data_IF_120383106453
#
_entry.id   IF_120383106453
#
_cell.length_a   1.000
_cell.length_b   1.000
_cell.length_c   1.000
_cell.angle_alpha   90.00
_cell.angle_beta   90.00
_cell.angle_gamma   90.00
#
_symmetry.space_group_name_H-M   'P 1'
#
loop_
_entity.id
_entity.type
_entity.pdbx_description
1 polymer ?
#
# COMPACT_ATOMS: atom_id res chain seq x y z
N UNK A 1 -10.27 -7.68 11.32
CA UNK A 1 -10.40 -8.72 9.91
C UNK A 1 -9.98 -7.99 8.93
N UNK A 2 -9.44 -8.75 7.89
CA UNK A 2 -8.34 -8.26 6.83
C UNK A 2 -8.58 -7.36 5.66
N UNK A 3 -9.09 -6.32 5.44
CA UNK A 3 -10.06 -5.07 4.77
C UNK A 3 -8.98 -5.59 3.50
N UNK A 4 -9.43 -6.14 2.69
CA UNK A 4 -9.04 -6.06 0.94
C UNK A 4 -9.55 -4.54 0.63
N UNK A 5 -8.72 -4.21 -0.34
CA UNK A 5 -8.98 -2.42 -0.75
C UNK A 5 -8.71 -2.82 -2.51
N UNK A 6 -9.19 -1.04 -2.41
CA UNK A 6 -8.50 -0.82 -4.24
C UNK A 6 -7.87 0.73 -3.83
N UNK A 7 -6.83 1.03 -3.90
CA UNK A 7 -6.10 1.88 -3.94
C UNK A 7 -6.11 2.96 -5.50
N UNK A 8 -7.36 4.04 -5.52
CA UNK A 8 -7.12 4.52 -6.50
C UNK A 8 -6.42 6.07 -6.87
N UNK A 9 -5.76 5.81 -7.51
CA UNK A 9 -4.32 6.88 -7.20
C UNK A 9 -4.44 8.04 -8.22
N UNK A 10 -4.79 9.04 -8.55
CA UNK A 10 -4.92 10.16 -9.41
C UNK A 10 -3.76 10.65 -9.69
N UNK A 11 -3.52 10.74 -10.99
CA UNK A 11 -1.60 11.00 -11.28
C UNK A 11 -1.73 12.22 -12.36
N UNK A 12 -0.77 13.05 -12.22
CA UNK A 12 -0.39 14.15 -12.99
C UNK A 12 -0.27 13.65 -14.67
N UNK A 13 0.95 12.75 -14.37
CA UNK A 13 1.17 11.84 -15.86
C UNK A 13 0.87 10.48 -15.45
N UNK A 14 0.07 9.98 -16.74
CA UNK A 14 0.05 8.58 -16.67
C UNK A 14 1.38 7.61 -16.90
N UNK A 15 2.63 7.97 -17.24
CA UNK A 15 3.21 7.51 -16.90
C UNK A 15 3.90 6.95 -15.21
N UNK A 16 3.74 7.92 -14.65
CA UNK A 16 3.93 7.99 -13.39
C UNK A 16 2.99 6.58 -12.68
N UNK A 17 2.77 5.75 -13.14
CA UNK A 17 1.98 4.31 -12.39
C UNK A 17 3.06 3.20 -12.05
N UNK A 18 3.98 4.05 -12.59
CA UNK A 18 5.11 2.83 -12.73
C UNK A 18 5.58 3.00 -11.20
N UNK A 19 5.53 4.25 -10.99
CA UNK A 19 6.73 4.59 -10.00
C UNK A 19 5.72 4.63 -8.34
N UNK A 20 4.46 4.80 -8.64
CA UNK A 20 3.27 4.66 -7.82
C UNK A 20 3.04 2.92 -7.02
N UNK A 21 3.47 1.91 -8.35
CA UNK A 21 2.96 0.59 -8.23
C UNK A 21 4.43 0.26 -7.42
N UNK A 22 5.61 0.90 -7.92
CA UNK A 22 6.98 0.59 -6.96
C UNK A 22 6.77 0.69 -6.11
N UNK A 23 6.84 2.03 -5.55
CA UNK A 23 6.82 2.64 -4.04
C UNK A 23 5.39 1.87 -3.33
N UNK A 24 4.16 1.34 -3.48
CA UNK A 24 3.60 0.38 -2.80
C UNK A 24 3.99 -0.65 -2.60
N UNK A 25 5.14 -1.00 -3.84
CA UNK A 25 5.60 -2.84 -3.03
C UNK A 25 6.42 -2.50 -1.89
N UNK A 26 7.39 -1.75 -2.58
CA UNK A 26 8.49 -1.39 -1.45
C UNK A 26 7.81 -0.80 -0.09
N UNK A 27 6.77 -0.47 0.14
CA UNK A 27 6.07 0.09 1.09
C UNK A 27 5.56 -1.34 1.59
N UNK A 28 5.23 -1.93 1.19
CA UNK A 28 4.44 -3.26 1.36
C UNK A 28 5.92 -4.48 1.95
N UNK A 29 7.10 -4.33 1.41
CA UNK A 29 7.72 -5.35 1.48
C UNK A 29 8.66 -4.49 3.18
N UNK A 30 8.39 -4.01 3.36
CA UNK A 30 8.88 -3.03 4.72
C UNK A 30 8.18 -3.42 5.67
N UNK A 31 6.86 -2.79 5.14
CA UNK A 31 5.94 -3.28 6.58
C UNK A 31 5.91 -5.04 7.02
N UNK A 32 6.19 -5.42 6.15
CA UNK A 32 6.06 -6.95 6.76
C UNK A 32 7.51 -7.43 6.85
N UNK A 33 8.29 -6.72 6.29
CA UNK A 33 9.62 -6.70 7.09
C UNK A 33 9.72 -6.57 8.53
N UNK A 34 8.96 -5.28 8.77
CA UNK A 34 8.48 -4.48 10.36
C UNK A 34 7.81 -5.59 11.30
N UNK A 35 7.24 -6.25 10.84
CA UNK A 35 6.20 -7.34 11.22
C UNK A 35 7.13 -8.86 11.87
N UNK A 36 7.69 -9.13 10.83
CA UNK A 36 8.65 -10.07 11.22
C UNK A 36 9.76 -10.08 12.17
N UNK A 37 10.65 -8.95 11.57
CA UNK A 37 11.19 -8.15 13.34
C UNK A 37 10.53 -8.59 14.33
N UNK A 38 9.26 -7.69 14.71
CA UNK A 38 8.60 -7.77 15.61
C UNK A 38 8.43 -9.11 16.09
N UNK A 39 8.46 -10.35 15.35
CA UNK A 39 7.39 -11.76 15.96
C UNK A 39 9.56 -12.43 16.25
N UNK A 40 10.30 -12.03 15.15
CA UNK A 40 11.55 -12.46 15.71
C UNK A 40 12.18 -11.87 17.30
N UNK A 41 11.85 -10.54 17.35
CA UNK A 41 12.47 -9.95 18.52
C UNK A 41 11.55 -10.50 19.82
N UNK A 42 10.02 -11.18 19.55
CA UNK A 42 9.27 -11.45 20.82
C UNK A 42 8.35 -10.21 21.36
N UNK A 43 8.21 -8.99 20.09
CA UNK A 43 7.61 -7.66 20.44
C UNK A 43 6.00 -7.87 20.28
N UNK A 44 5.30 -8.96 20.17
CA UNK A 44 3.83 -8.71 19.85
C UNK A 44 3.20 -7.17 19.43
N UNK A 45 3.37 -6.56 20.22
CA UNK A 45 2.92 -4.84 20.01
C UNK A 45 2.80 -4.47 18.90
N UNK A 46 4.62 -4.30 18.00
CA UNK A 46 5.00 -4.34 17.03
C UNK A 46 4.40 -5.26 15.64
N UNK A 47 3.84 -6.42 16.13
CA UNK A 47 3.45 -7.47 14.90
C UNK A 47 2.14 -6.67 14.42
N UNK A 48 2.11 -6.10 13.40
CA UNK A 48 0.82 -5.76 12.42
C UNK A 48 0.65 -6.72 11.16
N UNK A 49 0.98 -7.89 11.29
CA UNK A 49 0.86 -8.53 10.77
C UNK A 49 0.88 -8.48 9.08
N UNK A 50 1.09 -9.56 8.48
CA UNK A 50 1.23 -9.82 6.98
C UNK A 50 0.76 -9.18 5.33
N UNK A 51 0.80 -8.27 4.74
CA UNK A 51 0.29 -8.02 3.58
C UNK A 51 0.92 -8.69 2.17
N UNK A 52 -0.02 -9.70 1.86
CA UNK A 52 0.21 -10.82 1.06
C UNK A 52 0.70 -9.83 -0.66
N UNK A 53 0.24 -8.75 -0.84
CA UNK A 53 0.66 -8.62 -2.44
C UNK A 53 -0.72 -7.11 -2.38
N UNK A 54 0.44 -6.23 -3.24
CA UNK A 54 0.07 -5.15 -3.75
C UNK A 54 -0.17 -5.63 -5.32
N UNK A 55 -1.21 -5.39 -6.53
CA UNK A 55 -1.16 -5.45 -7.39
C UNK A 55 -2.00 -4.64 -8.24
N UNK A 56 -1.02 -3.92 -9.34
CA UNK A 56 -1.72 -3.01 -10.31
C UNK A 56 -2.80 -3.58 -11.05
N UNK A 57 -3.82 -2.72 -11.22
CA UNK A 57 -4.62 -3.40 -12.18
C UNK A 57 -4.82 -2.76 -13.63
N UNK A 58 -5.22 -1.64 -13.36
CA UNK A 58 -5.31 -0.68 -14.63
C UNK A 58 -5.47 0.97 -14.40
N UNK A 59 -4.84 1.44 -15.40
CA UNK A 59 -4.78 3.17 -15.41
C UNK A 59 -6.34 3.40 -16.68
N UNK A 60 -7.22 4.10 -15.65
CA UNK A 60 -8.42 4.78 -16.78
C UNK A 60 -8.39 6.34 -16.26
N UNK A 61 -8.75 6.87 -17.22
CA UNK A 61 -8.63 8.74 -16.79
C UNK A 61 -7.53 8.97 -16.00
N UNK A 62 -5.97 8.44 -16.08
CA UNK A 62 -5.22 8.81 -15.64
C UNK A 62 -5.25 8.37 -13.94
N UNK A 63 -6.13 7.57 -13.77
CA UNK A 63 -6.60 7.34 -12.51
C UNK A 63 -5.73 5.99 -12.16
N UNK A 64 -4.59 5.54 -11.51
CA UNK A 64 -4.19 4.37 -11.48
C UNK A 64 -4.62 3.33 -9.92
N UNK A 65 -5.22 2.33 -10.38
CA UNK A 65 -5.93 1.48 -9.84
C UNK A 65 -5.11 0.19 -9.34
N UNK A 66 -4.75 0.25 -8.04
CA UNK A 66 -3.84 -1.01 -7.35
C UNK A 66 -4.64 -1.47 -6.40
N UNK A 67 -4.80 -3.30 -6.68
CA UNK A 67 -5.60 -3.85 -5.44
C UNK A 67 -4.46 -4.27 -4.43
N UNK A 68 -5.18 -3.96 -2.89
CA UNK A 68 -4.54 -4.33 -2.39
C UNK A 68 -5.11 -5.66 -1.25
N UNK A 69 -4.48 -6.65 -1.29
CA UNK A 69 -4.34 -8.13 -0.84
C UNK A 69 -3.77 -8.05 1.19
N UNK A 70 -5.13 -7.66 1.69
CA UNK A 70 -4.24 -7.18 2.78
C UNK A 70 -3.58 -8.69 3.98
N UNK A 71 -4.38 -9.49 3.85
CA UNK A 71 -3.74 -11.00 4.08
C UNK A 71 -3.97 -10.69 5.65
N UNK A 72 -3.18 -10.87 6.72
CA UNK A 72 -3.49 -11.13 8.26
C UNK A 72 -3.09 -9.62 8.49
N UNK A 73 -2.57 -8.64 7.59
CA UNK A 73 -2.24 -6.95 7.98
C UNK A 73 -3.18 -6.65 9.01
N UNK A 74 -3.11 -5.73 10.23
CA UNK A 74 -4.01 -5.30 10.80
C UNK A 74 -4.68 -3.79 10.49
N UNK A 75 -5.28 -3.14 11.22
CA UNK A 75 -6.06 -2.31 11.02
C UNK A 75 -4.58 -0.94 11.06
N UNK A 76 -4.50 -0.29 9.68
CA UNK A 76 -3.59 0.30 9.77
C UNK A 76 -2.54 0.35 8.31
N UNK A 77 -2.41 -0.86 7.78
CA UNK A 77 -2.13 -0.92 5.67
C UNK A 77 -2.23 -0.01 5.44
N UNK A 78 -3.58 0.62 5.37
CA UNK A 78 -4.01 1.51 4.22
C UNK A 78 -3.36 2.76 4.63
N UNK A 79 -3.18 3.53 6.08
CA UNK A 79 -2.98 4.33 6.36
C UNK A 79 -1.02 4.72 6.30
N UNK A 80 -0.70 3.51 6.49
CA UNK A 80 0.92 3.17 6.42
C UNK A 80 1.28 3.46 4.92
N UNK A 81 0.44 2.55 4.10
CA UNK A 81 0.70 3.11 2.28
C UNK A 81 0.50 4.75 1.96
N UNK A 82 -0.77 5.30 2.14
CA UNK A 82 -0.71 6.29 1.95
C UNK A 82 0.33 7.13 2.29
N UNK A 83 0.51 7.27 3.47
CA UNK A 83 1.97 7.94 4.57
C UNK A 83 2.88 7.60 3.64
N UNK A 84 3.51 6.36 2.95
CA UNK A 84 4.58 6.40 2.12
C UNK A 84 4.51 6.72 0.70
N UNK A 85 2.82 6.91 0.20
CA UNK A 85 3.44 8.03 -0.90
C UNK A 85 3.24 9.04 -0.92
N UNK A 86 2.63 9.69 -0.02
CA UNK A 86 2.73 11.05 0.52
C UNK A 86 4.47 11.12 1.11
N UNK A 87 4.98 10.66 1.42
CA UNK A 87 6.62 10.95 1.75
C UNK A 87 7.29 11.12 0.64
N UNK A 88 7.01 9.89 -0.38
CA UNK A 88 7.37 9.63 -1.85
C UNK A 88 7.82 11.27 -2.56
N UNK A 89 8.65 10.91 -3.45
CA UNK A 89 8.87 12.55 -4.61
C UNK A 89 7.54 12.27 -5.75
N UNK A 90 6.94 11.35 -5.35
CA UNK A 90 6.17 11.16 -6.67
C UNK A 90 4.98 12.16 -6.35
N UNK A 91 5.06 13.17 -7.39
CA UNK A 91 3.39 13.77 -7.74
C UNK A 91 2.11 12.99 -7.86
N UNK A 92 1.28 13.08 -7.10
CA UNK A 92 -0.21 12.64 -7.02
C UNK A 92 -1.04 13.77 -6.64
N UNK A 93 -2.44 13.96 -7.18
CA UNK A 93 -3.66 14.70 -7.37
C UNK A 93 -4.47 14.35 -6.09
N UNK A 94 -4.86 12.82 -5.94
CA UNK A 94 -5.62 12.23 -4.54
C UNK A 94 -5.11 11.01 -5.07
N UNK A 95 -5.69 10.38 -3.85
CA UNK A 95 -5.61 9.00 -3.31
C UNK A 95 -6.68 8.78 -3.02
N UNK A 96 -7.63 8.10 -3.17
CA UNK A 96 -8.78 7.34 -2.82
C UNK A 96 -8.80 5.72 -2.33
N UNK A 97 -9.15 5.30 -1.17
CA UNK A 97 -9.33 4.29 -0.85
C UNK A 97 -11.06 3.48 -0.64
N UNK A 98 -11.04 2.34 -1.89
CA UNK A 98 -12.27 1.50 -1.64
C UNK A 98 -12.33 0.47 -0.94
N UNK A 99 -12.66 0.19 0.34
CA UNK A 99 -13.09 -0.52 1.20
C UNK A 99 -13.46 -2.28 0.73
N UNK A 100 -13.12 -3.19 0.41
CA UNK A 100 -13.96 -4.05 0.12
C UNK A 100 -14.40 -5.26 1.08
#
# INVERSE_FOLDING_TARGET
MPINGIFAVSLFRKEDVIKISTALEKARVQWNFQSEQARKKRQPIFDRGICKSIMFKKVEDSIAYNYLDAGSAHDGIHEYLLRQLSDSDIKIKSVEIQML
#
